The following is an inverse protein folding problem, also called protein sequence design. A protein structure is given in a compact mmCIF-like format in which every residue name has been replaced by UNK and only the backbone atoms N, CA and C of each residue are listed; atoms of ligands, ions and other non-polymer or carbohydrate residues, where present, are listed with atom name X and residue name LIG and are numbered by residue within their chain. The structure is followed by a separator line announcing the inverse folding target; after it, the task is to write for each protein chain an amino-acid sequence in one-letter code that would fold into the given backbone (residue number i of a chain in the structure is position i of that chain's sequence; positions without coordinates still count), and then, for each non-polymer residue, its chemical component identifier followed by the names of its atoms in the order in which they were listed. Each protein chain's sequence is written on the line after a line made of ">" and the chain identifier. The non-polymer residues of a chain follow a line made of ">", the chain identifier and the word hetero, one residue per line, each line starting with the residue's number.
data_IF_835273238507
#
_entry.id   IF_835273238507
#
_cell.length_a   1.000
_cell.length_b   1.000
_cell.length_c   1.000
_cell.angle_alpha   90.00
_cell.angle_beta   90.00
_cell.angle_gamma   90.00
#
_symmetry.space_group_name_H-M   'P 1'
#
loop_
_entity.id
_entity.type
_entity.pdbx_description
1 polymer ?
#
# COMPACT_ATOMS: atom_id res chain seq x y z
N UNK A 1 12.88 -6.22 -17.48
CA UNK A 1 13.80 -5.15 -17.19
C UNK A 1 14.25 -5.49 -15.67
N UNK A 2 15.89 -5.89 -15.24
CA UNK A 2 16.42 -5.72 -13.57
C UNK A 2 16.66 -4.40 -13.61
N UNK A 3 16.02 -3.87 -12.25
CA UNK A 3 16.33 -2.84 -11.71
C UNK A 3 17.63 -3.35 -10.71
N UNK A 4 18.83 -1.92 -10.55
CA UNK A 4 19.49 -2.27 -9.35
C UNK A 4 19.35 -2.44 -8.08
N UNK A 5 18.07 -2.11 -7.67
CA UNK A 5 17.37 -2.86 -6.22
C UNK A 5 15.70 -2.84 -6.14
N UNK A 6 15.21 -3.51 -5.08
CA UNK A 6 13.86 -3.36 -5.15
C UNK A 6 13.22 -2.31 -4.80
N UNK A 7 13.75 -1.17 -4.20
CA UNK A 7 13.63 0.19 -3.95
C UNK A 7 13.62 0.65 -5.95
N UNK A 8 14.15 0.52 -6.50
CA UNK A 8 14.27 1.50 -7.75
C UNK A 8 12.97 0.68 -8.35
N UNK A 9 12.77 -0.44 -7.95
CA UNK A 9 11.89 -0.97 -9.04
C UNK A 9 10.45 -0.37 -8.68
N UNK A 10 10.10 -0.35 -7.01
CA UNK A 10 8.73 0.90 -6.33
C UNK A 10 8.94 2.07 -7.07
N UNK A 11 10.44 2.71 -6.84
CA UNK A 11 10.07 4.12 -7.53
C UNK A 11 9.75 4.24 -8.66
N UNK A 12 10.38 3.16 -9.76
CA UNK A 12 10.09 3.15 -11.48
C UNK A 12 8.93 2.99 -11.37
N UNK A 13 8.13 1.85 -10.94
CA UNK A 13 6.79 0.98 -10.94
C UNK A 13 5.91 2.67 -10.98
N UNK A 14 5.71 3.25 -9.90
CA UNK A 14 4.94 4.55 -8.77
C UNK A 14 4.86 5.61 -9.88
N UNK A 15 6.41 5.98 -10.99
CA UNK A 15 6.74 6.95 -11.79
C UNK A 15 5.52 6.46 -13.05
N UNK A 16 5.72 5.06 -13.07
CA UNK A 16 5.32 4.30 -14.49
C UNK A 16 3.57 4.30 -14.64
N UNK A 17 2.99 4.48 -12.98
CA UNK A 17 1.91 3.55 -13.14
C UNK A 17 1.10 5.07 -12.27
N UNK A 18 1.70 5.91 -11.75
CA UNK A 18 0.40 6.92 -11.09
C UNK A 18 1.34 8.54 -11.37
N UNK A 19 1.68 8.44 -12.16
CA UNK A 19 2.95 9.73 -12.67
C UNK A 19 3.78 10.83 -11.52
N UNK A 20 4.56 9.89 -10.69
CA UNK A 20 5.24 10.60 -9.24
C UNK A 20 6.68 10.76 -10.29
N UNK A 21 7.08 11.79 -9.96
CA UNK A 21 8.41 12.14 -9.80
C UNK A 21 9.06 11.85 -9.25
N UNK A 22 10.17 10.47 -9.01
CA UNK A 22 11.22 9.83 -8.33
C UNK A 22 11.98 10.74 -7.56
N UNK A 23 12.24 12.09 -8.28
CA UNK A 23 13.25 13.26 -7.37
C UNK A 23 12.68 13.69 -6.58
N UNK A 24 10.91 13.99 -5.85
CA UNK A 24 10.31 14.44 -5.65
C UNK A 24 9.89 13.63 -4.18
N UNK A 25 10.31 12.31 -3.69
CA UNK A 25 10.08 11.12 -3.14
C UNK A 25 11.02 11.01 -2.54
N UNK A 26 11.28 10.86 -1.18
CA UNK A 26 11.80 10.96 -0.17
C UNK A 26 11.92 9.15 0.49
N UNK A 27 12.73 8.10 0.68
CA UNK A 27 12.45 6.92 0.87
C UNK A 27 13.27 6.98 2.41
N UNK A 28 11.81 6.51 3.26
CA UNK A 28 11.98 6.57 4.80
C UNK A 28 12.69 5.26 5.09
N UNK A 29 12.55 3.85 4.66
CA UNK A 29 12.86 2.78 4.72
C UNK A 29 11.85 2.01 3.98
N UNK A 30 11.94 0.46 4.41
CA UNK A 30 11.33 -0.71 4.11
C UNK A 30 10.43 -1.01 4.93
N UNK A 31 9.73 -1.92 4.49
CA UNK A 31 8.82 -3.08 6.01
C UNK A 31 8.92 -4.19 5.35
N UNK A 32 8.19 -5.03 6.32
CA UNK A 32 8.66 -6.25 6.29
C UNK A 32 8.44 -7.08 4.90
N UNK A 33 9.02 -8.04 4.46
CA UNK A 33 8.70 -8.58 3.39
C UNK A 33 7.85 -9.43 3.61
N UNK A 34 6.51 -9.48 2.43
CA UNK A 34 5.31 -10.06 2.65
C UNK A 34 5.23 -11.21 1.68
N UNK A 35 5.12 -12.53 2.02
CA UNK A 35 4.69 -13.28 1.32
C UNK A 35 3.34 -13.43 0.53
N UNK A 36 2.69 -13.58 -0.31
CA UNK A 36 1.51 -13.35 -0.82
C UNK A 36 0.95 -15.02 -1.85
N UNK A 37 -0.12 -15.98 -0.81
CA UNK A 37 0.11 -16.91 -1.47
C UNK A 37 -0.69 -17.51 -2.82
N UNK A 38 -1.20 -16.35 -2.85
CA UNK A 38 -2.33 -16.42 -4.35
C UNK A 38 -1.47 -16.50 -5.66
N UNK A 39 -0.68 -15.48 -5.41
CA UNK A 39 0.36 -15.28 -6.32
C UNK A 39 1.89 -15.83 -6.75
N UNK A 40 2.02 -16.75 -5.60
CA UNK A 40 3.30 -16.86 -5.10
C UNK A 40 4.48 -16.20 -4.95
N UNK A 41 4.44 -14.71 -5.08
CA UNK A 41 5.25 -13.47 -4.90
C UNK A 41 5.51 -13.48 -3.52
N UNK A 42 6.96 -12.90 -3.54
CA UNK A 42 7.49 -12.09 -2.29
C UNK A 42 7.61 -10.16 -2.81
N UNK A 43 6.44 -10.02 -1.43
CA UNK A 43 6.44 -8.38 -2.37
C UNK A 43 7.32 -7.75 -1.03
N UNK A 44 8.06 -7.17 -0.99
CA UNK A 44 9.04 -5.79 -0.08
C UNK A 44 8.32 -4.46 -0.42
N UNK A 45 7.18 -4.17 0.59
CA UNK A 45 6.56 -2.77 0.76
C UNK A 45 7.68 -1.82 0.82
N UNK A 46 8.20 -0.40 -0.09
CA UNK A 46 8.78 1.19 0.52
C UNK A 46 8.42 1.87 0.89
N UNK A 47 8.15 2.51 2.22
CA UNK A 47 7.76 3.58 2.41
C UNK A 47 8.73 4.95 2.16
N UNK A 48 7.77 5.98 1.25
CA UNK A 48 7.91 7.21 0.62
C UNK A 48 7.24 7.94 1.22
N UNK A 49 7.82 9.38 1.17
CA UNK A 49 6.99 10.43 1.62
C UNK A 49 7.41 11.60 0.42
N UNK A 50 6.23 12.66 0.61
CA UNK A 50 6.92 13.94 -0.29
C UNK A 50 6.56 15.13 0.53
N UNK A 51 7.49 16.04 0.25
CA UNK A 51 7.18 17.41 1.20
C UNK A 51 5.46 18.24 0.86
N UNK A 52 4.89 17.78 -0.46
CA UNK A 52 3.72 18.07 -1.22
C UNK A 52 3.10 17.40 -1.77
N UNK A 53 1.92 17.75 -1.63
CA UNK A 53 0.68 16.75 -2.39
C UNK A 53 1.63 16.41 -4.15
N UNK A 54 1.89 15.23 -4.41
CA UNK A 54 1.96 15.47 -6.14
C UNK A 54 0.81 15.17 -6.94
N UNK A 55 1.24 15.66 -8.06
CA UNK A 55 0.06 16.00 -8.96
C UNK A 55 0.24 14.54 -9.95
N UNK A 56 -1.22 13.48 -10.05
CA UNK A 56 -1.20 12.22 -10.14
C UNK A 56 -1.38 12.06 -11.78
N UNK A 57 -0.65 11.45 -12.69
CA UNK A 57 -0.83 10.99 -13.94
C UNK A 57 -0.99 9.35 -13.81
N UNK A 58 -2.21 9.12 -13.66
CA UNK A 58 -2.19 7.72 -13.28
C UNK A 58 -2.61 6.80 -14.83
N UNK A 59 -1.69 5.96 -15.24
CA UNK A 59 -2.18 5.03 -16.36
C UNK A 59 -3.36 4.65 -16.45
N UNK A 60 -3.51 4.57 -17.27
CA UNK A 60 -5.57 4.27 -17.40
C UNK A 60 -5.24 2.81 -18.32
N UNK A 61 -4.11 2.37 -18.41
CA UNK A 61 -3.80 0.97 -18.92
C UNK A 61 -3.66 -0.06 -17.74
N UNK A 62 -3.41 0.90 -16.59
CA UNK A 62 -2.83 -0.30 -15.01
C UNK A 62 -3.26 0.37 -13.71
N UNK A 63 -3.90 2.03 -14.31
CA UNK A 63 -4.81 2.05 -12.65
C UNK A 63 -6.16 2.86 -13.41
N UNK A 64 -6.75 2.26 -12.79
CA UNK A 64 -8.53 2.96 -12.79
C UNK A 64 -8.84 3.68 -11.83
N UNK A 65 -8.08 3.99 -10.30
CA UNK A 65 -8.33 5.23 -9.64
C UNK A 65 -7.76 4.88 -8.59
N UNK A 66 -6.73 6.36 -8.18
CA UNK A 66 -6.12 7.08 -7.12
C UNK A 66 -6.78 7.08 -6.28
N UNK A 67 -7.17 6.72 -4.61
CA UNK A 67 -7.67 6.97 -3.37
C UNK A 67 -6.69 7.56 -2.39
N UNK A 68 -6.94 8.82 -1.90
CA UNK A 68 -5.84 9.53 -1.03
C UNK A 68 -6.90 9.51 0.13
N UNK A 69 -6.19 8.97 1.11
CA UNK A 69 -6.55 8.72 2.85
C UNK A 69 -5.94 9.85 3.65
N UNK A 70 -6.17 10.33 4.76
CA UNK A 70 -5.07 11.16 5.96
C UNK A 70 -4.76 9.77 6.54
N UNK A 71 -3.64 9.82 6.92
CA UNK A 71 -2.82 8.59 8.19
C UNK A 71 -3.58 8.72 9.18
N UNK A 72 -4.52 10.11 9.50
CA UNK A 72 -5.40 9.91 10.99
C UNK A 72 -6.53 9.12 10.67
N UNK A 73 -6.98 9.20 9.51
CA UNK A 73 -8.31 8.23 9.05
C UNK A 73 -8.03 6.50 9.02
N UNK A 74 -7.11 6.35 8.24
CA UNK A 74 -5.96 5.19 8.74
C UNK A 74 -5.80 4.82 9.50
N UNK A 75 -5.40 5.27 10.53
CA UNK A 75 -4.92 4.97 12.02
C UNK A 75 -6.37 4.61 13.02
N UNK A 76 -7.13 5.09 12.49
CA UNK A 76 -8.74 4.81 13.21
C UNK A 76 -9.28 3.25 13.39
N UNK A 77 -8.92 2.77 14.60
CA UNK A 77 -10.02 1.36 14.37
C UNK A 77 -10.83 1.41 13.95
N UNK A 78 -11.97 1.98 13.74
CA UNK A 78 -13.33 1.58 13.50
C UNK A 78 -13.77 1.87 11.96
N UNK A 79 -12.51 1.98 11.35
CA UNK A 79 -12.51 2.08 9.76
C UNK A 79 -12.03 0.03 9.79
N UNK A 80 -11.73 -0.80 10.62
CA UNK A 80 -11.52 -2.16 10.52
C UNK A 80 -12.08 -2.93 10.77
N UNK A 81 -12.32 -3.77 9.93
CA UNK A 81 -13.44 -4.98 9.78
C UNK A 81 -13.32 -6.12 9.22
N UNK A 82 -14.25 -7.28 9.39
CA UNK A 82 -13.74 -8.24 8.51
C UNK A 82 -15.21 -8.61 7.74
N UNK A 83 -14.94 -8.89 6.04
CA UNK A 83 -15.61 -9.56 5.46
C UNK A 83 -15.56 -10.62 4.95
N UNK A 84 -16.43 -11.45 4.69
CA UNK A 84 -16.77 -13.22 4.38
C UNK A 84 -16.36 -12.51 2.84
N UNK A 85 -15.31 -13.28 1.83
CA UNK A 85 -15.10 -13.10 0.56
C UNK A 85 -15.19 -14.78 -0.16
N UNK A 86 -15.23 -14.77 -1.21
CA UNK A 86 -14.96 -15.81 -2.05
C UNK A 86 -13.86 -15.66 -2.66
N UNK A 87 -12.61 -16.19 -2.39
CA UNK A 87 -11.69 -16.39 -3.28
C UNK A 87 -11.57 -17.84 -3.48
N UNK A 88 -11.01 -17.92 -5.00
CA UNK A 88 -11.10 -18.70 -5.93
C UNK A 88 -11.85 -20.41 -5.54
N UNK A 89 -13.04 -19.79 -5.12
CA UNK A 89 -14.03 -21.20 -4.72
C UNK A 89 -14.23 -21.30 -3.41
N UNK A 90 -13.18 -20.36 -2.12
CA UNK A 90 -12.72 -20.60 -0.89
C UNK A 90 -13.79 -19.45 -0.40
N UNK A 91 -14.57 -19.71 0.91
CA UNK A 91 -15.48 -18.68 1.77
C UNK A 91 -14.11 -18.19 2.89
N UNK A 92 -13.48 -17.60 2.56
CA UNK A 92 -12.25 -16.81 3.41
C UNK A 92 -13.20 -15.76 4.29
N UNK A 93 -13.02 -15.45 5.85
CA UNK A 93 -13.18 -14.22 6.84
C UNK A 93 -11.79 -13.99 6.27
N UNK A 94 -11.58 -12.47 5.48
CA UNK A 94 -10.58 -11.55 4.89
C UNK A 94 -11.09 -10.41 6.26
N UNK A 95 -9.58 -10.11 7.03
CA UNK A 95 -10.08 -8.36 7.98
C UNK A 95 -9.29 -7.68 7.13
N UNK A 96 -9.34 -6.36 6.55
CA UNK A 96 -9.21 -5.09 6.19
C UNK A 96 -9.86 -3.95 6.75
N UNK A 97 -9.87 -2.81 6.06
CA UNK A 97 -10.26 -1.66 5.97
C UNK A 97 -11.22 -1.13 4.69
N UNK A 98 -12.09 -0.46 5.71
CA UNK A 98 -13.44 0.50 4.86
C UNK A 98 -13.04 1.65 4.70
N UNK A 99 -12.85 2.08 3.45
CA UNK A 99 -11.97 3.29 3.05
C UNK A 99 -12.74 4.27 1.74
N UNK A 100 -13.31 4.98 1.94
CA UNK A 100 -14.37 6.09 1.17
C UNK A 100 -14.77 4.81 0.30
N UNK A 101 -16.30 3.75 0.69
CA UNK A 101 -16.75 2.65 0.70
C UNK A 101 -15.93 1.84 -0.44
N UNK A 102 -14.67 1.70 -0.68
CA UNK A 102 -13.77 0.77 -0.82
C UNK A 102 -13.77 -0.20 0.24
N UNK A 103 -13.35 -1.73 0.09
CA UNK A 103 -13.14 -2.38 0.93
C UNK A 103 -11.65 -3.28 0.47
N UNK A 104 -10.88 -2.28 1.55
CA UNK A 104 -8.99 -2.93 1.31
C UNK A 104 -8.98 -3.90 2.13
N UNK A 105 -8.08 -5.16 1.39
CA UNK A 105 -7.93 -6.60 2.18
C UNK A 105 -6.35 -7.18 1.62
N UNK A 106 -6.53 -8.35 2.18
CA UNK A 106 -5.20 -8.78 1.30
C UNK A 106 -3.87 -8.28 1.72
N UNK A 107 -3.34 -8.69 0.72
CA UNK A 107 -1.71 -7.82 0.57
C UNK A 107 -1.44 -6.37 0.91
N UNK A 108 -2.41 -5.46 0.63
CA UNK A 108 -1.87 -4.19 0.93
C UNK A 108 -2.49 -3.83 1.93
N UNK A 109 -3.55 -4.63 2.71
CA UNK A 109 -4.21 -4.60 4.08
C UNK A 109 -3.04 -4.64 5.39
N UNK A 110 -2.51 -5.89 4.82
CA UNK A 110 -1.01 -6.36 5.43
C UNK A 110 -0.39 -5.46 5.37
N UNK A 111 0.11 -4.78 4.06
CA UNK A 111 1.53 -3.54 4.75
C UNK A 111 0.48 -2.23 5.23
N UNK A 112 -0.60 -2.06 5.27
CA UNK A 112 -1.37 -0.81 5.73
C UNK A 112 -1.38 -1.12 7.25
N UNK A 113 -1.50 -2.44 7.38
CA UNK A 113 -1.38 -2.72 9.16
C UNK A 113 -0.06 -2.49 9.65
N UNK A 114 0.80 -3.02 9.09
CA UNK A 114 2.70 -2.97 9.52
C UNK A 114 3.12 -1.71 9.64
N UNK A 115 2.12 -0.54 8.49
CA UNK A 115 3.10 0.77 8.46
C UNK A 115 2.18 0.90 10.12
N UNK A 116 0.56 1.02 10.16
CA UNK A 116 0.37 1.62 11.29
C UNK A 116 1.01 1.43 12.64
N UNK A 117 1.38 0.29 12.80
CA UNK A 117 2.00 -0.36 13.83
C UNK A 117 3.46 0.13 14.13
N UNK A 118 4.37 0.49 12.98
CA UNK A 118 5.26 1.37 13.28
C UNK A 118 4.96 3.05 13.61
N UNK A 119 4.41 3.40 13.16
CA UNK A 119 3.92 4.74 13.02
C UNK A 119 3.47 5.34 14.44
N UNK A 120 2.28 3.67 14.79
CA UNK A 120 1.85 4.46 16.74
C UNK A 120 3.47 3.73 17.36
N UNK A 121 4.35 3.20 17.16
CA UNK A 121 5.40 2.53 17.61
C UNK A 121 6.25 4.20 17.95
N UNK A 122 6.49 5.04 17.10
CA UNK A 122 6.94 6.47 17.22
C UNK A 122 6.60 6.96 17.65
N UNK A 123 5.39 6.96 17.49
CA UNK A 123 4.43 8.33 18.15
C UNK A 123 4.50 8.48 20.21
N UNK A 124 4.68 7.20 20.45
CA UNK A 124 5.07 6.58 22.00
C UNK A 124 6.20 6.71 22.37
N UNK A 125 7.41 7.13 21.67
CA UNK A 125 8.77 7.08 22.09
C UNK A 125 9.24 9.08 22.39
#
# INVERSE_FOLDING_TARGET
>A
RTDESLVRTALREAQEEIGIRVSDVTVLGQLTELFIPPSNFMVLPVVGCMNRQPDFYPDPREVDAVIEVRLSEIADDRIRTSRTLDVRGATVEAPGFEIQNHYIWGATAMMLSELLEVVRSVERG
#
